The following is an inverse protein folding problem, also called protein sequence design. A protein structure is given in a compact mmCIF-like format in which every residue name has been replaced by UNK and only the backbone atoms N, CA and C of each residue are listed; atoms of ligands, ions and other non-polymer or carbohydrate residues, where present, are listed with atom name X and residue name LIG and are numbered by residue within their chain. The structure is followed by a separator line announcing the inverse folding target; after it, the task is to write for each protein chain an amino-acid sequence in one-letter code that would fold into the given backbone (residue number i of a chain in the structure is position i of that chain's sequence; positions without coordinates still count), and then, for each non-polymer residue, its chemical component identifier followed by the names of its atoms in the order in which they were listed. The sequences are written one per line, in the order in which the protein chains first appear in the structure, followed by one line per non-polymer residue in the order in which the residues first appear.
data_IF_134662280769
#
_entry.id   IF_134662280769
#
_cell.length_a   1.000
_cell.length_b   1.000
_cell.length_c   1.000
_cell.angle_alpha   90.00
_cell.angle_beta   90.00
_cell.angle_gamma   90.00
#
_symmetry.space_group_name_H-M   'P 1'
#
loop_
_entity.id
_entity.type
_entity.pdbx_description
1 polymer ?
#
# COMPACT_ATOMS: atom_id res chain seq x y z
N UNK A 1 17.30 -4.07 -19.36
CA UNK A 1 17.38 -4.83 -18.27
C UNK A 1 18.42 -6.20 -17.87
N UNK A 2 18.13 -6.77 -19.26
CA UNK A 2 19.40 -8.04 -19.46
C UNK A 2 20.60 -7.74 -19.22
N UNK A 3 21.24 -6.77 -20.25
CA UNK A 3 22.78 -6.26 -19.95
C UNK A 3 22.97 -5.82 -18.77
N UNK A 4 21.88 -5.12 -17.70
CA UNK A 4 22.70 -5.10 -16.30
C UNK A 4 22.32 -5.73 -15.78
N UNK A 5 21.44 -6.66 -16.03
CA UNK A 5 21.76 -8.04 -14.94
C UNK A 5 22.72 -9.08 -15.19
N UNK A 6 23.09 -9.41 -16.38
CA UNK A 6 24.13 -10.26 -16.79
C UNK A 6 25.86 -9.30 -16.29
N UNK A 7 25.63 -8.32 -16.16
CA UNK A 7 26.67 -7.55 -15.57
C UNK A 7 26.82 -7.29 -13.96
N UNK A 8 25.56 -7.14 -13.65
CA UNK A 8 25.52 -6.97 -11.62
C UNK A 8 25.51 -9.02 -11.28
N UNK A 9 25.30 -10.05 -12.27
CA UNK A 9 25.44 -11.48 -11.98
C UNK A 9 27.32 -11.53 -11.68
N UNK A 10 28.01 -10.99 -12.98
CA UNK A 10 28.89 -11.11 -13.43
C UNK A 10 29.77 -10.70 -11.85
N UNK A 11 29.44 -9.69 -11.80
CA UNK A 11 30.12 -8.60 -10.93
C UNK A 11 30.04 -9.41 -9.47
N UNK A 12 29.36 -9.65 -9.14
CA UNK A 12 28.92 -10.54 -8.06
C UNK A 12 29.48 -12.09 -7.81
N UNK A 13 30.06 -13.00 -8.80
CA UNK A 13 29.89 -14.31 -9.17
C UNK A 13 31.77 -14.74 -8.26
N UNK A 14 32.23 -13.52 -7.50
CA UNK A 14 33.05 -14.41 -6.48
C UNK A 14 32.76 -13.76 -5.45
N UNK A 15 32.15 -14.47 -4.46
CA UNK A 15 31.96 -13.91 -3.27
C UNK A 15 33.02 -13.72 -2.41
N UNK A 16 34.35 -14.49 -2.37
CA UNK A 16 35.55 -14.41 -2.08
C UNK A 16 35.90 -12.63 -2.13
N UNK A 17 35.78 -12.28 -3.24
CA UNK A 17 35.96 -10.66 -3.44
C UNK A 17 35.60 -9.53 -2.45
N UNK A 18 34.27 -10.09 -1.86
CA UNK A 18 33.93 -9.23 -0.92
C UNK A 18 33.82 -9.66 0.73
N UNK A 19 35.13 -10.65 1.11
CA UNK A 19 34.92 -11.04 2.12
C UNK A 19 33.59 -11.79 2.24
N UNK A 20 32.57 -12.35 1.87
CA UNK A 20 31.62 -13.15 1.84
C UNK A 20 31.41 -14.76 1.56
N UNK A 21 30.45 -15.15 2.41
CA UNK A 21 30.93 -16.64 1.82
C UNK A 21 29.68 -17.11 0.47
N UNK A 22 28.42 -15.92 0.75
CA UNK A 22 27.76 -16.41 -0.39
C UNK A 22 27.62 -15.12 -0.64
N UNK A 23 27.06 -14.96 -1.81
CA UNK A 23 26.26 -13.86 -2.77
C UNK A 23 25.33 -14.71 -3.77
N UNK A 24 23.82 -14.19 -3.43
CA UNK A 24 22.58 -14.66 -4.36
C UNK A 24 22.28 -13.11 -4.70
N UNK A 25 21.82 -13.51 -6.25
CA UNK A 25 21.25 -12.01 -6.90
C UNK A 25 19.88 -12.25 -7.66
N UNK A 26 19.22 -11.96 -7.34
CA UNK A 26 17.67 -11.71 -7.43
C UNK A 26 17.60 -10.63 -8.54
N UNK A 27 17.41 -10.89 -9.80
CA UNK A 27 17.00 -9.96 -11.25
C UNK A 27 15.81 -9.12 -11.62
N UNK A 28 15.83 -8.92 -12.41
CA UNK A 28 14.33 -8.34 -13.01
C UNK A 28 13.46 -9.32 -14.18
N UNK A 29 14.14 -10.35 -13.93
CA UNK A 29 13.74 -11.86 -14.91
C UNK A 29 13.13 -12.65 -13.62
N UNK A 30 13.29 -12.67 -12.55
CA UNK A 30 12.41 -13.48 -11.36
C UNK A 30 11.16 -12.48 -10.61
N UNK A 31 10.18 -12.82 -10.78
CA UNK A 31 8.55 -12.30 -10.76
C UNK A 31 8.65 -11.54 -9.33
N UNK A 32 8.33 -10.21 -8.94
CA UNK A 32 7.89 -9.77 -7.59
C UNK A 32 8.68 -8.83 -7.49
N UNK A 33 9.10 -7.87 -6.30
CA UNK A 33 9.17 -6.56 -5.95
C UNK A 33 10.69 -6.91 -5.65
N UNK A 34 11.82 -6.17 -5.41
CA UNK A 34 12.90 -6.66 -4.85
C UNK A 34 13.18 -7.03 -3.30
N UNK A 35 11.69 -6.08 -2.35
CA UNK A 35 12.18 -6.42 -1.07
C UNK A 35 11.48 -7.80 -0.73
N UNK A 36 9.95 -8.05 -1.74
CA UNK A 36 9.50 -8.89 -1.57
C UNK A 36 9.86 -10.11 -1.24
N UNK A 37 11.45 -10.46 -2.73
CA UNK A 37 12.04 -11.14 -3.08
C UNK A 37 13.00 -11.45 -1.75
N UNK A 38 13.51 -10.26 -0.97
CA UNK A 38 14.18 -10.43 0.30
C UNK A 38 13.86 -11.11 1.04
N UNK A 39 12.51 -11.13 1.60
CA UNK A 39 11.54 -12.35 2.65
C UNK A 39 11.21 -12.86 2.08
N UNK A 40 10.88 -13.92 0.95
CA UNK A 40 10.81 -14.97 0.18
C UNK A 40 12.07 -15.78 -0.12
N UNK A 41 13.20 -14.91 0.21
CA UNK A 41 14.81 -15.92 0.06
C UNK A 41 15.07 -16.32 2.02
N UNK A 42 14.37 -15.63 2.84
CA UNK A 42 14.64 -15.45 4.47
C UNK A 42 13.58 -16.57 4.99
N UNK A 43 12.35 -16.83 4.13
CA UNK A 43 11.06 -17.80 3.94
C UNK A 43 11.87 -18.69 3.71
N UNK A 44 12.43 -19.44 2.36
CA UNK A 44 12.98 -20.63 1.80
C UNK A 44 14.06 -20.85 2.89
N UNK A 45 14.99 -19.84 3.48
CA UNK A 45 16.34 -20.42 4.31
C UNK A 45 15.78 -20.04 5.66
N UNK A 46 14.28 -20.59 6.62
CA UNK A 46 14.22 -20.67 8.18
C UNK A 46 15.46 -21.08 8.58
N UNK A 47 15.95 -22.24 8.34
CA UNK A 47 16.85 -22.66 9.63
C UNK A 47 18.20 -22.32 10.04
N UNK A 48 18.22 -21.37 8.35
CA UNK A 48 19.69 -20.67 8.44
C UNK A 48 19.69 -18.98 9.11
N UNK A 49 18.07 -18.21 9.25
CA UNK A 49 18.16 -17.07 9.63
C UNK A 49 17.70 -17.26 10.91
N UNK A 50 16.67 -17.94 11.45
CA UNK A 50 16.38 -18.19 12.46
C UNK A 50 17.61 -17.94 14.05
N UNK A 51 18.55 -18.58 13.58
CA UNK A 51 19.35 -18.06 15.12
C UNK A 51 20.42 -16.73 14.15
N UNK A 52 20.44 -16.24 13.16
CA UNK A 52 21.32 -15.26 13.04
C UNK A 52 20.90 -13.95 13.10
N UNK A 53 21.61 -13.06 12.77
CA UNK A 53 20.93 -11.76 12.81
C UNK A 53 21.56 -11.35 11.50
N UNK A 54 20.11 -10.90 10.96
CA UNK A 54 19.58 -10.53 9.56
C UNK A 54 20.04 -8.90 9.41
N UNK A 55 20.43 -8.26 8.47
CA UNK A 55 19.95 -6.75 8.10
C UNK A 55 19.92 -6.84 7.02
N UNK A 56 18.80 -6.05 7.05
CA UNK A 56 18.20 -5.09 5.53
C UNK A 56 18.77 -4.04 5.21
N UNK A 57 18.88 -4.06 4.07
CA UNK A 57 19.34 -2.52 3.84
C UNK A 57 18.39 -2.12 2.73
N UNK A 58 17.24 -1.01 2.80
CA UNK A 58 16.51 -0.56 1.95
C UNK A 58 16.04 0.75 2.39
N UNK A 59 15.46 1.56 1.61
CA UNK A 59 15.09 3.07 2.16
C UNK A 59 13.84 2.96 1.89
N UNK A 60 12.56 1.64 1.21
CA UNK A 60 10.92 1.97 1.56
C UNK A 60 10.38 1.11 3.14
N UNK A 61 9.76 3.01 3.84
CA UNK A 61 9.09 2.24 4.95
C UNK A 61 8.23 0.60 4.90
N UNK A 62 7.93 0.26 3.33
CA UNK A 62 7.51 -1.32 3.76
C UNK A 62 8.25 -2.08 4.15
N UNK A 63 9.55 -1.93 4.08
CA UNK A 63 10.80 -2.61 4.65
C UNK A 63 10.80 -3.24 6.45
N UNK A 64 9.95 -2.18 6.63
CA UNK A 64 9.68 -2.23 8.43
C UNK A 64 8.25 -2.87 8.35
N UNK A 65 7.59 -3.03 7.75
CA UNK A 65 6.40 -3.97 7.66
C UNK A 65 6.17 -5.19 7.26
N UNK A 66 7.49 -5.18 6.64
CA UNK A 66 8.09 -6.41 6.11
C UNK A 66 8.98 -7.75 6.83
N UNK A 67 9.93 -6.43 7.23
CA UNK A 67 10.60 -6.89 9.07
C UNK A 67 10.01 -7.56 9.42
N UNK A 68 9.06 -6.81 10.43
CA UNK A 68 7.98 -7.01 11.53
C UNK A 68 7.25 -8.41 11.34
N UNK A 69 6.59 -8.81 10.22
CA UNK A 69 5.77 -9.85 9.59
C UNK A 69 7.15 -11.08 9.36
N UNK A 70 7.78 -11.03 9.52
CA UNK A 70 8.97 -11.82 9.59
C UNK A 70 9.69 -12.57 10.56
N UNK A 71 9.17 -11.32 11.98
CA UNK A 71 9.63 -11.81 13.03
C UNK A 71 9.83 -13.70 13.57
N UNK A 72 8.51 -14.64 13.04
CA UNK A 72 8.49 -15.57 13.58
C UNK A 72 9.48 -16.43 12.83
N UNK A 73 10.00 -16.16 11.84
CA UNK A 73 11.09 -16.91 11.19
C UNK A 73 12.62 -16.06 11.06
N UNK A 74 12.16 -15.16 11.56
CA UNK A 74 13.71 -14.64 12.03
C UNK A 74 13.91 -13.52 12.76
N UNK A 75 14.00 -14.19 13.98
CA UNK A 75 13.88 -13.63 15.41
C UNK A 75 14.65 -11.99 15.36
N UNK A 76 15.81 -11.59 14.94
CA UNK A 76 16.86 -10.77 14.89
C UNK A 76 17.15 -10.43 13.71
N UNK A 77 15.87 -9.48 12.93
CA UNK A 77 16.22 -8.25 12.39
C UNK A 77 16.10 -6.75 12.94
N UNK A 78 17.34 -6.50 11.40
CA UNK A 78 17.81 -5.52 12.01
C UNK A 78 17.30 -4.23 10.34
N UNK A 79 16.82 -3.19 10.36
CA UNK A 79 16.77 -2.49 9.03
C UNK A 79 18.01 -1.34 9.12
N UNK A 80 18.26 -1.50 7.88
CA UNK A 80 19.67 -0.30 7.98
C UNK A 80 19.35 0.61 6.85
N UNK A 81 19.62 2.04 6.79
CA UNK A 81 19.21 3.06 5.99
C UNK A 81 20.52 4.35 5.72
N UNK A 82 20.63 4.96 5.34
CA UNK A 82 20.99 6.24 5.41
C UNK A 82 21.25 7.17 6.40
N UNK A 83 21.04 7.74 7.55
CA UNK A 83 20.72 8.58 8.27
C UNK A 83 20.59 9.57 7.55
N UNK A 84 18.87 10.06 7.43
CA UNK A 84 18.65 11.48 6.68
C UNK A 84 18.81 12.40 7.32
N UNK A 85 18.86 13.88 6.84
CA UNK A 85 19.46 14.94 7.18
C UNK A 85 18.71 15.47 8.53
N UNK A 86 17.54 15.27 8.48
CA UNK A 86 16.23 15.56 9.37
C UNK A 86 16.09 14.87 10.66
N UNK A 87 17.38 13.95 10.33
CA UNK A 87 16.82 13.17 11.99
C UNK A 87 17.05 13.61 13.27
N UNK A 88 17.87 15.07 13.12
CA UNK A 88 18.10 16.13 14.10
C UNK A 88 16.85 16.70 14.76
N UNK A 89 15.64 16.78 14.06
CA UNK A 89 14.23 17.16 14.29
C UNK A 89 13.42 16.05 14.59
N UNK A 90 13.71 15.01 14.63
CA UNK A 90 13.21 13.55 15.45
C UNK A 90 13.97 13.88 17.18
N UNK A 91 15.17 13.74 17.02
CA UNK A 91 15.95 13.55 18.39
C UNK A 91 17.36 14.17 18.16
N UNK A 92 17.42 15.30 18.87
CA UNK A 92 18.68 16.02 19.02
C UNK A 92 20.18 15.62 19.60
N UNK A 93 19.68 14.29 20.01
CA UNK A 93 21.09 13.43 20.47
C UNK A 93 21.58 12.71 19.09
N UNK A 94 20.87 12.74 18.23
CA UNK A 94 20.83 12.13 16.88
C UNK A 94 22.27 13.11 16.47
N UNK A 95 23.30 12.10 15.90
CA UNK A 95 24.21 12.31 14.49
C UNK A 95 24.19 11.78 13.33
N UNK A 96 23.71 12.85 12.61
CA UNK A 96 23.53 12.61 10.99
C UNK A 96 24.86 11.97 10.23
N UNK A 97 26.06 12.41 10.70
CA UNK A 97 27.34 11.35 10.53
C UNK A 97 27.55 10.26 11.17
N UNK A 98 26.28 9.84 11.90
CA UNK A 98 26.38 8.26 12.30
C UNK A 98 25.76 6.96 11.87
N UNK A 99 25.50 6.10 11.86
CA UNK A 99 24.78 5.13 10.60
C UNK A 99 23.80 4.38 12.29
N UNK A 100 22.74 4.18 11.68
CA UNK A 100 22.03 3.82 13.00
C UNK A 100 21.34 2.33 12.39
N UNK A 101 20.27 1.83 13.17
CA UNK A 101 19.75 0.28 12.37
C UNK A 101 18.74 0.66 13.04
N UNK A 102 17.22 0.42 12.68
CA UNK A 102 15.85 0.25 13.73
C UNK A 102 15.88 -1.06 14.23
N UNK A 103 16.17 -1.51 15.27
CA UNK A 103 15.88 -2.90 16.44
C UNK A 103 14.51 -3.21 15.74
N UNK A 104 13.83 -3.95 14.63
CA UNK A 104 12.74 -4.65 15.03
C UNK A 104 11.93 -5.17 15.64
N UNK A 105 12.79 -6.32 16.26
CA UNK A 105 12.20 -6.82 17.91
C UNK A 105 11.54 -5.93 18.73
N UNK A 106 12.47 -5.23 19.36
CA UNK A 106 12.08 -3.62 19.64
C UNK A 106 11.06 -2.82 19.67
N UNK A 107 11.26 -2.43 17.85
CA UNK A 107 9.64 -1.66 17.79
C UNK A 107 8.73 -1.79 17.60
N UNK A 108 8.70 -3.52 17.57
CA UNK A 108 7.48 -4.49 17.41
C UNK A 108 6.98 -4.31 18.67
N UNK A 109 7.69 -4.96 19.99
CA UNK A 109 7.25 -5.04 21.00
C UNK A 109 6.77 -3.67 21.76
N UNK A 110 7.41 -2.27 21.66
CA UNK A 110 7.00 -0.64 21.45
C UNK A 110 5.70 -0.98 21.31
N UNK A 111 5.73 -0.81 19.95
CA UNK A 111 4.70 -0.86 19.41
C UNK A 111 3.22 -1.72 19.75
N UNK A 112 3.64 -3.16 20.09
CA UNK A 112 2.46 -3.62 20.99
C UNK A 112 1.90 -3.15 22.10
N UNK A 113 2.42 -3.09 22.80
CA UNK A 113 2.64 -2.21 24.28
C UNK A 113 2.00 -1.29 23.86
N UNK A 114 2.25 0.01 22.69
CA UNK A 114 1.34 0.87 23.08
C UNK A 114 -0.09 0.53 22.44
N UNK A 115 -0.45 -0.56 21.46
CA UNK A 115 -2.02 -0.73 21.14
C UNK A 115 -2.36 -1.23 21.69
N UNK A 116 -1.90 -2.05 22.99
CA UNK A 116 -2.43 -2.42 24.31
C UNK A 116 -2.78 -1.48 25.33
N UNK A 117 -2.53 0.21 25.40
CA UNK A 117 -2.86 1.27 26.03
C UNK A 117 -1.71 0.85 27.02
N UNK A 118 -0.55 0.20 26.84
CA UNK A 118 0.68 0.42 28.02
C UNK A 118 0.15 -0.78 28.95
N UNK A 119 -0.73 -1.74 28.48
CA UNK A 119 -0.95 -2.92 29.60
C UNK A 119 0.03 -4.10 29.34
N UNK A 120 0.71 -4.86 29.82
CA UNK A 120 1.05 -6.00 30.33
C UNK A 120 0.49 -6.93 29.89
N UNK A 121 0.86 -7.82 28.27
CA UNK A 121 0.27 -9.23 27.97
C UNK A 121 1.30 -9.88 28.25
N UNK A 122 0.28 -11.34 28.18
CA UNK A 122 1.48 -12.53 27.90
C UNK A 122 2.34 -12.33 26.30
N UNK A 123 3.40 -12.23 26.50
CA UNK A 123 4.23 -12.46 25.39
C UNK A 123 3.74 -13.09 24.22
N UNK A 124 2.96 -14.22 23.84
CA UNK A 124 1.97 -14.54 22.71
C UNK A 124 1.12 -13.54 22.50
N UNK A 125 0.40 -13.00 23.92
CA UNK A 125 -0.67 -12.36 22.80
C UNK A 125 -0.22 -10.64 22.40
N UNK A 126 0.72 -9.89 23.16
CA UNK A 126 2.02 -9.36 22.76
C UNK A 126 2.28 -9.48 20.89
N UNK A 127 2.80 -10.60 20.87
CA UNK A 127 3.47 -11.16 19.57
C UNK A 127 2.41 -11.12 18.34
N UNK A 128 1.12 -11.65 18.39
CA UNK A 128 -0.02 -11.13 17.49
C UNK A 128 -0.16 -10.22 17.26
N UNK A 129 -0.60 -9.00 18.56
CA UNK A 129 -1.10 -7.39 18.31
C UNK A 129 -0.16 -6.64 17.11
N UNK A 130 1.13 -7.19 16.92
CA UNK A 130 1.40 -6.02 16.51
C UNK A 130 0.92 -6.58 14.56
N UNK A 131 0.62 -7.69 14.21
CA UNK A 131 0.13 -7.92 12.95
C UNK A 131 -1.23 -6.80 12.52
N UNK A 132 -1.68 -6.62 13.68
CA UNK A 132 -3.04 -5.43 13.29
C UNK A 132 -2.40 -4.55 13.63
N UNK A 133 -1.58 -3.85 13.97
CA UNK A 133 -1.09 -2.92 13.53
C UNK A 133 -0.72 -2.92 12.37
N UNK A 134 -0.09 -3.66 11.42
CA UNK A 134 0.40 -3.86 10.19
C UNK A 134 -0.95 -3.65 9.16
N UNK A 135 -1.75 -4.53 9.99
CA UNK A 135 -3.34 -4.17 9.28
C UNK A 135 -3.89 -2.57 9.27
N UNK A 136 -3.82 -2.03 10.19
CA UNK A 136 -4.01 -0.90 10.74
C UNK A 136 -3.94 -0.10 9.63
N UNK A 137 -1.96 -0.09 9.34
CA UNK A 137 -1.96 0.95 8.59
C UNK A 137 -1.91 0.99 7.22
N UNK A 138 -2.58 -0.74 6.47
CA UNK A 138 -3.32 -0.80 5.60
C UNK A 138 -4.43 -0.27 4.97
N UNK A 139 -5.22 0.45 6.22
CA UNK A 139 -6.28 1.41 6.36
C UNK A 139 -6.10 2.87 5.57
N UNK A 140 -5.05 3.28 5.80
CA UNK A 140 -4.29 4.31 5.37
C UNK A 140 -3.50 4.35 4.18
N UNK A 141 -3.54 3.55 3.13
CA UNK A 141 -3.51 3.12 1.90
C UNK A 141 -2.04 2.66 1.68
N UNK A 142 -1.65 1.95 0.73
CA UNK A 142 -0.34 1.39 0.21
C UNK A 142 -0.81 1.53 -0.81
N UNK A 143 0.51 0.71 -2.28
CA UNK A 143 0.73 0.78 -3.41
C UNK A 143 -0.38 0.05 -4.02
N UNK A 144 -1.24 -1.12 -3.65
CA UNK A 144 -2.41 -1.91 -4.09
C UNK A 144 -3.60 -2.03 -3.22
N UNK A 145 -3.79 -0.56 -2.43
CA UNK A 145 -5.08 -0.28 -1.81
C UNK A 145 -5.19 1.16 -1.24
N UNK A 146 -5.89 1.69 -1.78
CA UNK A 146 -6.33 3.36 -1.43
C UNK A 146 -6.82 3.65 0.15
N UNK A 147 -6.29 4.67 0.55
CA UNK A 147 -6.71 5.16 1.78
C UNK A 147 -8.34 5.53 2.29
N UNK A 148 -9.01 5.09 3.56
CA UNK A 148 -10.40 5.61 3.70
C UNK A 148 -10.69 7.62 3.83
N UNK A 149 -11.12 8.40 2.77
CA UNK A 149 -10.72 9.89 3.26
C UNK A 149 -10.57 10.56 4.33
N UNK A 150 -11.74 9.74 5.24
CA UNK A 150 -11.97 9.98 6.34
C UNK A 150 -10.36 9.67 7.77
N UNK A 151 -9.25 8.73 7.14
CA UNK A 151 -8.81 8.34 7.46
C UNK A 151 -7.14 8.70 6.82
N UNK A 152 -6.85 9.75 7.00
CA UNK A 152 -5.90 10.51 6.79
C UNK A 152 -4.70 10.33 7.56
N UNK A 153 -2.86 10.01 7.20
CA UNK A 153 -2.22 8.93 7.75
C UNK A 153 -1.72 10.73 7.82
N UNK A 154 -1.80 11.59 7.12
CA UNK A 154 -1.24 12.91 7.95
C UNK A 154 -1.36 14.08 8.84
N UNK A 155 -2.96 13.46 9.28
CA UNK A 155 -3.60 14.53 9.91
C UNK A 155 -3.87 12.99 11.42
N UNK A 156 -4.92 12.69 11.24
CA UNK A 156 -5.20 11.63 12.83
C UNK A 156 -5.77 10.39 12.42
N UNK A 157 -5.10 10.34 10.75
CA UNK A 157 -6.02 8.31 10.38
C UNK A 157 -5.36 7.47 11.68
N UNK A 158 -3.80 7.67 11.89
CA UNK A 158 -3.00 6.83 12.92
C UNK A 158 -3.95 6.60 14.38
N UNK A 159 -3.93 7.73 14.78
CA UNK A 159 -4.29 8.16 16.24
C UNK A 159 -5.90 7.57 16.03
N UNK A 160 -6.54 7.87 15.60
CA UNK A 160 -8.29 7.33 14.95
C UNK A 160 -8.22 5.86 15.23
N UNK A 161 -7.16 5.12 14.54
CA UNK A 161 -7.29 3.63 14.07
C UNK A 161 -6.62 3.22 15.77
N UNK A 162 -5.74 3.90 16.31
CA UNK A 162 -4.87 3.09 17.59
C UNK A 162 -6.21 2.97 18.57
N UNK A 163 -6.46 4.62 18.77
CA UNK A 163 -7.41 4.66 19.85
C UNK A 163 -8.96 3.46 19.84
N UNK A 164 -9.07 3.67 18.78
CA UNK A 164 -10.15 2.62 18.38
C UNK A 164 -10.26 1.57 18.76
N UNK A 165 -8.81 0.77 17.76
CA UNK A 165 -8.62 -0.33 18.52
C UNK A 165 -8.21 -0.49 19.45
N UNK A 166 -7.63 -0.01 20.64
CA UNK A 166 -7.22 0.10 21.95
C UNK A 166 -8.97 0.20 22.90
N UNK A 167 -9.72 1.21 22.51
CA UNK A 167 -11.47 0.94 23.13
C UNK A 167 -11.95 -0.64 22.48
N UNK A 168 -11.65 -1.24 21.79
CA UNK A 168 -12.18 -2.48 21.90
C UNK A 168 -11.39 -3.69 21.89
N UNK A 169 -10.34 -3.74 22.02
CA UNK A 169 -9.08 -5.28 21.79
C UNK A 169 -8.34 -4.66 23.34
N UNK A 170 -8.16 -3.81 23.44
CA UNK A 170 -7.54 -3.98 24.64
C UNK A 170 -7.67 -4.98 25.89
N UNK A 171 -6.60 -5.49 26.45
CA UNK A 171 -7.26 -6.81 27.70
C UNK A 171 -7.68 -7.85 26.80
N UNK A 172 -8.03 -8.01 25.88
CA UNK A 172 -8.69 -9.11 25.40
C UNK A 172 -7.62 -9.91 24.36
N UNK A 173 -7.89 -11.05 24.46
CA UNK A 173 -6.83 -12.34 23.37
C UNK A 173 -7.86 -12.40 21.92
N UNK A 174 -8.52 -10.79 21.33
CA UNK A 174 -8.82 -10.91 20.50
C UNK A 174 -7.83 -10.01 19.14
N UNK A 175 -7.86 -10.46 18.14
CA UNK A 175 -7.01 -10.39 17.04
C UNK A 175 -7.69 -9.77 15.84
N UNK A 176 -7.61 -8.67 14.72
CA UNK A 176 -7.47 -8.70 13.43
C UNK A 176 -7.03 -9.64 12.58
N UNK A 177 -5.65 -10.04 13.39
CA UNK A 177 -5.20 -11.04 12.48
C UNK A 177 -4.58 -12.16 12.95
N UNK A 178 -4.79 -13.32 12.54
CA UNK A 178 -4.39 -14.68 13.55
C UNK A 178 -3.56 -15.43 12.39
N UNK A 179 -2.39 -15.75 12.94
CA UNK A 179 -2.02 -16.86 11.81
C UNK A 179 -1.61 -16.88 10.32
N UNK A 180 -1.32 -15.45 10.04
CA UNK A 180 -1.46 -14.99 8.82
C UNK A 180 -3.12 -14.47 8.27
N UNK A 181 -3.88 -15.00 8.94
CA UNK A 181 -5.45 -15.24 8.33
C UNK A 181 -6.49 -13.45 8.67
N UNK A 182 -7.26 -13.32 8.39
CA UNK A 182 -7.93 -11.93 8.48
C UNK A 182 -9.48 -12.77 9.68
N UNK A 183 -9.34 -11.82 10.81
CA UNK A 183 -10.33 -12.31 11.61
C UNK A 183 -11.59 -11.59 11.03
N UNK A 184 -12.74 -11.89 10.42
CA UNK A 184 -14.06 -10.83 9.97
C UNK A 184 -14.83 -10.68 11.01
N UNK A 185 -15.21 -11.06 11.87
CA UNK A 185 -15.68 -10.66 13.06
C UNK A 185 -15.18 -10.15 13.86
N UNK A 186 -13.89 -9.82 13.88
CA UNK A 186 -13.15 -8.33 14.54
C UNK A 186 -13.05 -7.61 13.75
N UNK A 187 -13.42 -7.87 12.65
CA UNK A 187 -12.72 -6.55 11.66
C UNK A 187 -14.22 -5.81 11.84
N UNK A 188 -15.31 -6.78 11.38
CA UNK A 188 -16.52 -6.04 11.76
C UNK A 188 -16.62 -5.15 13.11
N UNK A 189 -16.27 -5.84 14.01
CA UNK A 189 -16.58 -4.79 15.44
C UNK A 189 -15.43 -3.58 15.02
N UNK A 190 -14.01 -3.22 14.20
CA UNK A 190 -13.46 -2.41 14.38
C UNK A 190 -13.67 -1.67 13.35
N UNK A 191 -14.62 -1.80 12.13
CA UNK A 191 -15.30 -1.16 11.03
C UNK A 191 -16.64 -0.66 11.67
N UNK A 192 -17.23 -1.29 12.32
CA UNK A 192 -18.52 -0.56 12.86
C UNK A 192 -18.11 0.46 13.66
N UNK A 193 -17.24 0.66 14.62
CA UNK A 193 -16.80 1.58 15.49
C UNK A 193 -16.13 2.83 14.75
N UNK A 194 -15.97 2.91 13.74
CA UNK A 194 -15.24 3.59 12.63
C UNK A 194 -16.42 4.17 12.24
N UNK A 195 -17.15 3.37 11.11
CA UNK A 195 -18.10 3.74 10.83
C UNK A 195 -19.26 4.80 11.54
N UNK A 196 -19.75 4.61 12.64
CA UNK A 196 -20.41 5.57 13.66
C UNK A 196 -19.61 6.87 13.62
N UNK A 197 -18.55 7.34 13.52
CA UNK A 197 -17.71 8.83 12.92
C UNK A 197 -17.18 9.24 11.83
N UNK A 198 -17.46 8.04 10.94
CA UNK A 198 -17.31 8.40 9.96
C UNK A 198 -17.27 9.75 9.09
N UNK A 199 -19.01 10.06 9.30
CA UNK A 199 -19.08 11.48 9.17
C UNK A 199 -17.87 12.52 9.18
N UNK A 200 -17.92 12.53 10.92
CA UNK A 200 -17.14 13.43 11.87
C UNK A 200 -15.75 13.47 11.34
N UNK A 201 -15.16 12.46 10.72
CA UNK A 201 -13.89 11.87 10.46
C UNK A 201 -13.89 13.13 8.97
N UNK A 202 -14.51 12.44 8.31
CA UNK A 202 -14.33 13.00 6.71
C UNK A 202 -14.56 14.89 6.72
N UNK A 203 -15.59 15.16 7.33
CA UNK A 203 -16.10 16.44 8.19
C UNK A 203 -14.47 16.74 8.22
N UNK A 204 -14.02 16.79 9.54
CA UNK A 204 -12.89 17.66 10.09
C UNK A 204 -11.68 17.38 9.17
N UNK A 205 -11.48 16.80 8.11
CA UNK A 205 -10.14 16.22 7.30
C UNK A 205 -10.89 17.59 5.96
N UNK A 206 -12.17 17.28 5.77
CA UNK A 206 -12.83 18.73 4.43
C UNK A 206 -12.77 20.18 4.92
N UNK A 207 -13.02 20.12 6.29
CA UNK A 207 -12.51 21.84 6.86
C UNK A 207 -11.33 22.09 7.20
N UNK A 208 -10.76 21.18 7.60
CA UNK A 208 -8.99 21.45 7.96
C UNK A 208 -8.40 21.78 6.29
N UNK A 209 -9.05 21.17 5.34
CA UNK A 209 -8.58 20.96 3.59
C UNK A 209 -9.10 22.51 3.05
N UNK A 210 -10.31 22.65 3.57
CA UNK A 210 -10.62 24.20 3.12
C UNK A 210 -9.74 25.74 3.98
N UNK A 211 -9.05 25.35 4.99
CA UNK A 211 -8.18 25.97 5.53
C UNK A 211 -7.01 26.36 5.21
N UNK A 212 -6.32 25.12 4.61
CA UNK A 212 -5.23 25.04 3.66
C UNK A 212 -5.18 25.30 2.24
N UNK A 213 -6.57 25.08 1.15
CA UNK A 213 -7.19 25.78 0.24
C UNK A 213 -6.56 27.64 -0.03
N UNK A 214 -6.87 28.26 1.13
CA UNK A 214 -6.52 29.58 0.99
C UNK A 214 -5.45 30.25 1.52
N UNK A 215 -4.58 29.19 1.58
CA UNK A 215 -3.45 29.45 2.07
C UNK A 215 -2.62 30.29 0.41
N UNK A 216 -1.40 30.98 0.84
CA UNK A 216 -0.98 31.70 -0.45
C UNK A 216 -0.11 30.66 -0.73
N UNK A 217 0.11 30.73 -1.89
CA UNK A 217 1.80 29.95 -2.31
C UNK A 217 2.27 30.64 -3.44
N UNK A 218 3.66 30.85 -3.03
CA UNK A 218 4.29 31.85 -3.29
C UNK A 218 5.19 30.98 -5.10
N UNK A 219 5.28 31.39 -5.97
CA UNK A 219 5.77 30.92 -7.63
C UNK A 219 6.44 31.97 -8.32
N UNK A 220 7.23 32.23 -7.48
CA UNK A 220 8.66 33.44 -8.15
C UNK A 220 9.93 32.68 -8.72
N UNK A 221 10.39 31.16 -8.06
CA UNK A 221 11.30 30.49 -8.85
C UNK A 221 10.91 29.31 -9.23
N UNK A 222 11.50 28.69 -9.91
CA UNK A 222 11.24 27.41 -10.71
C UNK A 222 10.99 26.52 -9.54
N UNK A 223 11.69 26.46 -8.56
CA UNK A 223 11.33 25.35 -7.39
C UNK A 223 9.93 25.46 -6.93
N UNK A 224 9.23 27.32 -6.57
CA UNK A 224 8.14 27.70 -5.78
C UNK A 224 7.01 27.30 -6.71
N UNK A 225 7.79 27.13 -8.20
CA UNK A 225 6.25 26.97 -9.33
C UNK A 225 6.21 25.14 -9.27
N UNK A 226 7.41 24.57 -9.18
CA UNK A 226 6.98 23.15 -9.37
C UNK A 226 6.43 22.32 -7.67
N UNK A 227 6.83 23.40 -6.70
CA UNK A 227 5.80 23.00 -5.29
C UNK A 227 4.03 23.66 -5.51
N UNK A 228 3.88 24.77 -6.11
CA UNK A 228 2.96 25.04 -6.60
C UNK A 228 1.82 23.79 -7.49
N UNK A 229 2.63 23.37 -8.42
CA UNK A 229 2.31 22.54 -9.16
C UNK A 229 1.88 21.37 -8.65
N UNK A 230 2.50 20.87 -8.06
CA UNK A 230 2.54 19.57 -6.44
C UNK A 230 1.21 19.66 -5.75
N UNK A 231 1.16 21.32 -5.51
CA UNK A 231 -0.11 21.48 -4.19
C UNK A 231 -1.35 21.71 -5.28
N UNK A 232 -1.64 21.67 -6.38
CA UNK A 232 -2.82 21.64 -7.15
C UNK A 232 -3.61 20.97 -6.16
N UNK A 233 -4.15 20.12 -6.13
CA UNK A 233 -5.18 18.94 -5.45
C UNK A 233 -5.39 19.86 -3.82
N UNK A 234 -4.55 20.57 -3.53
CA UNK A 234 -5.23 21.31 -2.07
C UNK A 234 -5.74 22.73 -2.69
N UNK A 235 -5.52 23.48 -3.86
CA UNK A 235 -5.79 24.77 -4.22
C UNK A 235 -7.12 23.92 -5.33
N UNK A 236 -7.10 23.25 -5.97
CA UNK A 236 -8.37 22.91 -6.92
C UNK A 236 -9.19 21.83 -6.85
N UNK A 237 -10.13 22.22 -5.51
CA UNK A 237 -10.86 20.96 -5.14
C UNK A 237 -12.15 21.14 -5.37
N UNK A 238 -12.72 21.02 -6.43
CA UNK A 238 -13.89 21.09 -7.16
C UNK A 238 -14.84 20.01 -7.13
N UNK A 239 -14.01 18.72 -7.10
CA UNK A 239 -15.02 17.17 -6.80
C UNK A 239 -14.98 17.16 -4.96
N UNK A 240 -14.17 18.00 -4.43
CA UNK A 240 -14.44 17.67 -2.84
C UNK A 240 -15.86 18.62 -2.29
N UNK A 241 -15.05 19.54 -3.33
CA UNK A 241 -16.62 21.09 -3.10
C UNK A 241 -18.53 20.01 -3.41
N UNK A 242 -18.21 19.26 -4.21
CA UNK A 242 -18.95 19.10 -5.22
C UNK A 242 -19.39 17.81 -3.74
N UNK A 243 -18.89 17.10 -3.43
CA UNK A 243 -19.47 15.61 -1.98
C UNK A 243 -19.65 16.41 -1.32
N UNK A 244 -19.27 17.77 -0.51
CA UNK A 244 -19.26 18.37 0.56
C UNK A 244 -19.90 17.85 1.73
N UNK A 245 -19.50 16.88 2.24
CA UNK A 245 -19.83 16.67 3.72
C UNK A 245 -20.54 17.01 4.79
N UNK A 246 -20.51 18.40 5.04
CA UNK A 246 -21.16 18.95 5.50
C UNK A 246 -22.88 19.14 5.35
N UNK A 247 -22.82 18.32 3.88
CA UNK A 247 -24.20 18.38 3.33
C UNK A 247 -25.28 17.23 3.27
N UNK A 248 -26.26 16.96 3.82
CA UNK A 248 -26.95 15.68 3.36
C UNK A 248 -26.89 15.13 1.91
N UNK A 249 -26.50 13.81 1.80
CA UNK A 249 -26.13 13.03 0.63
C UNK A 249 -25.12 13.46 0.48
N UNK A 250 -24.25 13.57 0.96
CA UNK A 250 -23.02 13.51 0.70
C UNK A 250 -22.60 12.50 0.15
N UNK A 251 -22.61 10.97 0.59
CA UNK A 251 -22.40 9.58 0.43
C UNK A 251 -22.87 9.45 -0.73
N UNK A 252 -23.79 10.13 -1.40
CA UNK A 252 -24.33 9.36 -3.25
C UNK A 252 -23.30 10.15 -3.90
N UNK A 253 -23.30 11.52 -3.28
CA UNK A 253 -22.20 12.75 -4.23
C UNK A 253 -20.72 11.86 -4.44
N UNK A 254 -20.38 11.56 -2.96
CA UNK A 254 -18.88 10.58 -3.13
C UNK A 254 -19.00 9.58 -4.31
N UNK A 255 -19.74 8.54 -4.18
CA UNK A 255 -19.50 7.36 -5.22
C UNK A 255 -20.00 7.93 -6.44
N UNK A 256 -20.79 8.42 -6.87
CA UNK A 256 -21.13 9.84 -8.07
C UNK A 256 -20.21 10.20 -8.93
N UNK A 257 -19.31 10.47 -7.75
CA UNK A 257 -17.87 11.54 -8.72
C UNK A 257 -17.02 10.55 -8.26
N UNK A 258 -16.39 9.97 -7.09
CA UNK A 258 -15.15 8.92 -7.13
C UNK A 258 -15.02 7.80 -8.09
N UNK A 259 -16.74 6.92 -8.11
CA UNK A 259 -16.48 5.45 -9.18
C UNK A 259 -16.75 6.18 -10.49
N UNK A 260 -17.53 7.11 -11.09
CA UNK A 260 -18.18 7.55 -12.37
C UNK A 260 -18.84 6.67 -12.73
N UNK A 261 -19.90 6.15 -11.48
CA UNK A 261 -21.17 5.45 -12.04
C UNK A 261 -22.22 5.86 -11.21
N UNK A 262 -23.70 5.12 -11.70
CA UNK A 262 -24.52 5.07 -10.63
C UNK A 262 -24.23 4.00 -9.77
N UNK A 263 -24.83 4.52 -8.61
CA UNK A 263 -24.64 3.95 -7.36
C UNK A 263 -26.12 3.23 -6.80
N UNK A 264 -25.95 1.80 -7.25
CA UNK A 264 -26.79 0.85 -6.63
C UNK A 264 -26.03 -0.12 -5.55
N UNK A 265 -27.15 -0.56 -4.58
CA UNK A 265 -26.78 -1.24 -3.50
C UNK A 265 -25.70 -2.71 -4.03
N UNK A 266 -26.18 -3.43 -5.47
CA UNK A 266 -25.16 -4.49 -6.33
C UNK A 266 -24.06 -3.60 -6.32
N UNK A 267 -23.77 -2.78 -7.01
CA UNK A 267 -22.43 -2.24 -7.27
C UNK A 267 -21.46 -1.53 -6.35
N UNK A 268 -22.33 -0.98 -4.88
CA UNK A 268 -21.66 -1.13 -3.51
C UNK A 268 -21.11 -2.26 -2.98
N UNK A 269 -22.18 -3.30 -2.84
CA UNK A 269 -21.83 -4.72 -2.43
C UNK A 269 -20.37 -4.97 -3.46
N UNK A 270 -20.31 -4.72 -4.69
CA UNK A 270 -19.03 -5.36 -5.50
C UNK A 270 -17.74 -4.00 -4.90
N UNK A 271 -18.00 -3.26 -4.81
CA UNK A 271 -17.02 -2.01 -4.22
C UNK A 271 -16.34 -2.70 -2.83
N UNK A 272 -17.29 -2.80 -2.19
CA UNK A 272 -16.49 -3.95 -0.51
C UNK A 272 -16.31 -5.10 -0.98
N UNK A 273 -16.55 -6.15 -1.54
CA UNK A 273 -16.42 -7.21 -1.69
C UNK A 273 -14.72 -6.97 -2.42
N UNK A 274 -14.42 -6.15 -3.30
CA UNK A 274 -13.55 -6.14 -3.81
C UNK A 274 -12.36 -5.34 -2.75
N UNK A 275 -12.66 -4.53 -2.08
CA UNK A 275 -11.39 -3.97 -0.58
C UNK A 275 -11.27 -4.86 -0.08
N UNK A 276 -12.55 -5.92 0.60
CA UNK A 276 -12.78 -6.83 1.80
C UNK A 276 -11.12 -8.00 0.88
N UNK A 277 -11.37 -8.10 -0.48
CA UNK A 277 -10.48 -8.82 -1.38
C UNK A 277 -9.18 -8.41 -1.37
N UNK A 278 -8.54 -6.83 -1.76
CA UNK A 278 -7.54 -5.95 -1.27
C UNK A 278 -7.07 -6.38 0.32
N UNK A 279 -7.85 -6.23 0.86
CA UNK A 279 -7.37 -6.39 2.42
C UNK A 279 -6.68 -8.19 2.66
N UNK A 280 -7.12 -8.98 2.07
CA UNK A 280 -6.51 -10.39 2.46
C UNK A 280 -5.82 -10.64 1.28
N UNK A 281 -5.27 -9.69 0.34
CA UNK A 281 -4.79 -10.26 -0.89
C UNK A 281 -2.89 -9.41 -0.41
N UNK A 282 -3.28 -8.15 0.13
CA UNK A 282 -2.26 -7.28 0.63
C UNK A 282 -1.79 -7.71 2.04
N UNK A 283 -2.52 -8.37 3.17
CA UNK A 283 -1.94 -9.07 3.87
C UNK A 283 -0.95 -10.03 3.71
N UNK A 284 -1.47 -11.20 3.09
CA UNK A 284 -0.83 -12.39 2.55
C UNK A 284 0.48 -11.92 1.97
N UNK A 285 0.41 -10.91 0.92
CA UNK A 285 1.79 -10.32 0.25
C UNK A 285 2.91 -10.29 0.69
N UNK A 286 2.15 -9.82 2.00
CA UNK A 286 3.35 -9.12 2.93
C UNK A 286 3.88 -10.29 3.79
N UNK A 287 3.09 -11.22 4.40
CA UNK A 287 3.20 -12.55 4.77
C UNK A 287 3.83 -13.76 4.49
N UNK A 288 2.95 -14.37 3.38
CA UNK A 288 3.38 -15.46 2.93
C UNK A 288 3.36 -15.72 1.38
N UNK A 289 3.60 -14.27 0.58
CA UNK A 289 3.92 -14.03 -0.75
C UNK A 289 2.67 -13.84 -1.81
N UNK A 290 2.60 -13.33 -2.83
CA UNK A 290 1.45 -13.30 -3.70
C UNK A 290 0.92 -14.59 -4.19
N UNK A 291 -0.31 -14.31 -3.76
CA UNK A 291 -1.47 -15.16 -4.09
C UNK A 291 -2.21 -15.36 -5.30
N UNK A 292 -1.78 -14.03 -6.16
CA UNK A 292 -2.28 -14.10 -7.11
C UNK A 292 -2.20 -12.71 -7.55
N UNK A 293 -0.89 -13.09 -8.75
CA UNK A 293 -0.52 -11.79 -9.86
C UNK A 293 -1.02 -11.31 -10.46
N UNK A 294 -2.40 -11.90 -10.99
CA UNK A 294 -3.20 -11.41 -12.09
C UNK A 294 -4.70 -10.37 -11.04
N UNK A 295 -4.64 -10.27 -9.59
CA UNK A 295 -5.44 -10.10 -9.19
C UNK A 295 -4.90 -8.19 -9.10
N UNK A 296 -5.70 -7.33 -8.99
CA UNK A 296 -5.97 -5.68 -8.43
C UNK A 296 -7.12 -5.46 -7.69
N UNK A 297 -7.00 -3.81 -6.79
CA UNK A 297 -7.83 -3.48 -6.76
C UNK A 297 -8.49 -2.50 -8.22
N UNK A 298 -9.92 -2.88 -7.94
CA UNK A 298 -10.49 -1.91 -9.57
C UNK A 298 -10.97 -0.93 -9.24
N UNK A 299 -10.69 -0.06 -8.40
CA UNK A 299 -11.04 1.53 -8.25
C UNK A 299 -10.10 2.30 -7.86
N UNK A 300 -9.99 3.80 -7.23
CA UNK A 300 -9.05 4.52 -6.76
C UNK A 300 -9.59 5.05 -5.93
N UNK A 301 -11.01 4.81 -5.01
CA UNK A 301 -11.11 5.41 -3.89
C UNK A 301 -12.12 4.40 -3.11
N UNK A 302 -11.72 4.09 -1.91
CA UNK A 302 -12.36 3.40 -0.87
C UNK A 302 -13.57 3.20 -0.53
N UNK A 303 -14.66 2.06 -0.41
CA UNK A 303 -15.99 2.33 -0.13
C UNK A 303 -15.55 3.44 1.29
N UNK A 304 -17.19 4.01 1.38
CA UNK A 304 -17.44 4.18 2.67
C UNK A 304 -17.69 2.99 3.36
N UNK A 305 -16.83 3.83 4.61
CA UNK A 305 -17.01 2.60 5.74
C UNK A 305 -18.34 1.78 6.47
N UNK A 306 -19.51 2.95 6.45
CA UNK A 306 -20.82 2.37 6.63
C UNK A 306 -21.68 1.17 5.52
N UNK A 307 -20.72 1.92 4.40
CA UNK A 307 -21.23 0.15 3.29
C UNK A 307 -20.43 -0.51 3.33
N UNK A 308 -19.20 -0.86 4.05
CA UNK A 308 -18.06 -1.98 4.07
C UNK A 308 -18.82 -2.70 4.99
N UNK A 309 -19.13 -2.38 6.32
CA UNK A 309 -19.87 -2.95 7.46
C UNK A 309 -21.46 -3.36 7.17
N UNK A 310 -21.83 -3.20 5.65
CA UNK A 310 -23.05 -3.69 5.78
C UNK A 310 -22.93 -5.29 5.10
N UNK A 311 -21.61 -5.83 4.53
CA UNK A 311 -21.37 -6.16 3.49
C UNK A 311 -20.31 -7.68 4.01
N UNK A 312 -19.20 -6.46 4.97
CA UNK A 312 -18.74 -7.37 5.67
C UNK A 312 -19.35 -8.58 6.52
N UNK A 313 -18.18 -9.98 6.20
CA UNK A 313 -18.81 -11.26 6.83
C UNK A 313 -18.55 -11.44 8.11
N UNK A 314 -19.88 -12.35 8.38
CA UNK A 314 -20.03 -12.40 9.96
C UNK A 314 -19.51 -13.69 10.45
N UNK A 315 -19.03 -14.71 9.32
CA UNK A 315 -18.16 -15.53 9.77
C UNK A 315 -17.12 -15.62 9.17
N UNK A 316 -15.80 -16.51 9.36
CA UNK A 316 -14.75 -16.79 8.90
C UNK A 316 -14.62 -17.19 7.42
N UNK A 317 -14.27 -16.27 6.66
CA UNK A 317 -14.50 -16.16 4.36
C UNK A 317 -12.71 -15.95 4.32
N UNK A 318 -12.61 -16.78 3.48
CA UNK A 318 -11.27 -16.79 2.50
C UNK A 318 -11.50 -16.08 0.94
N UNK A 319 -11.63 -15.58 0.24
CA UNK A 319 -11.61 -14.39 -0.84
C UNK A 319 -10.07 -15.40 -1.92
N UNK A 320 -9.37 -15.68 -1.16
CA UNK A 320 -8.10 -16.52 -2.15
C UNK A 320 -8.24 -17.87 -1.68
N UNK A 321 -8.79 -18.47 -2.01
CA UNK A 321 -9.02 -20.25 -1.69
C UNK A 321 -7.41 -21.16 -2.62
N UNK A 322 -7.13 -20.59 -3.36
CA UNK A 322 -5.69 -21.26 -4.33
C UNK A 322 -4.74 -20.38 -4.92
N UNK A 323 -3.52 -20.41 -5.34
CA UNK A 323 -2.59 -19.48 -5.19
C UNK A 323 -2.39 -19.45 -7.17
N UNK A 324 -2.71 -18.46 -7.78
CA UNK A 324 -2.40 -18.03 -8.83
C UNK A 324 -0.89 -17.85 -9.22
N UNK A 325 -0.32 -18.36 -9.55
CA UNK A 325 1.12 -18.35 -10.03
C UNK A 325 1.05 -18.08 -11.50
N UNK A 326 -0.43 -17.67 -12.07
CA UNK A 326 0.15 -17.13 -13.88
C UNK A 326 0.82 -15.78 -13.52
N UNK A 327 2.18 -15.13 -14.05
CA UNK A 327 2.47 -14.32 -14.21
C UNK A 327 2.90 -13.67 -15.63
N UNK A 328 2.30 -12.43 -15.75
CA UNK A 328 2.57 -12.05 -17.24
C UNK A 328 3.68 -11.59 -17.55
N UNK A 329 3.70 -11.77 -19.30
CA UNK A 329 5.43 -11.43 -19.66
C UNK A 329 5.42 -10.50 -19.90
N UNK A 330 6.63 -10.00 -19.63
CA UNK A 330 7.68 -8.70 -19.17
C UNK A 330 6.71 -7.68 -20.42
N UNK A 331 6.93 -8.16 -21.84
CA UNK A 331 6.17 -7.29 -22.97
C UNK A 331 4.89 -7.22 -22.73
N UNK A 332 3.81 -7.97 -22.08
CA UNK A 332 2.41 -8.05 -22.02
C UNK A 332 2.42 -6.61 -20.13
N UNK A 333 3.09 -6.67 -19.57
CA UNK A 333 3.33 -5.66 -18.52
C UNK A 333 3.56 -4.60 -18.87
N UNK A 334 4.97 -4.22 -19.72
CA UNK A 334 5.17 -2.73 -20.43
C UNK A 334 4.37 -2.54 -20.99
N UNK A 335 3.50 -3.35 -21.99
CA UNK A 335 2.11 -2.59 -23.08
C UNK A 335 1.31 -2.26 -21.70
N UNK A 336 1.11 -3.35 -20.73
CA UNK A 336 0.09 -2.62 -19.34
C UNK A 336 0.15 -1.26 -19.46
N UNK A 337 1.47 -0.94 -18.75
CA UNK A 337 1.81 0.54 -18.25
C UNK A 337 2.20 2.13 -18.73
N UNK A 338 3.01 1.53 -19.93
CA UNK A 338 3.42 1.95 -20.80
C UNK A 338 2.25 3.50 -21.37
N UNK A 339 2.53 4.63 -20.93
CA UNK A 339 2.17 5.62 -22.17
C UNK A 339 1.91 5.82 -23.60
N UNK A 340 1.21 5.97 -24.23
CA UNK A 340 1.27 6.30 -25.87
C UNK A 340 2.57 6.36 -26.09
N UNK A 341 3.25 7.73 -25.83
CA UNK A 341 4.27 7.89 -26.08
C UNK A 341 5.54 7.45 -25.87
N UNK A 342 5.32 5.99 -24.94
CA UNK A 342 7.13 5.63 -24.79
C UNK A 342 6.49 3.92 -25.29
N UNK A 343 5.54 3.57 -26.26
CA UNK A 343 5.46 2.52 -26.77
C UNK A 343 6.12 2.18 -27.65
N UNK A 344 7.49 2.90 -28.38
CA UNK A 344 8.71 2.83 -28.85
C UNK A 344 9.70 1.85 -28.44
N UNK A 345 9.59 1.57 -26.98
CA UNK A 345 10.44 0.72 -26.45
C UNK A 345 9.65 -0.53 -26.38
N UNK A 346 8.71 -0.77 -26.87
CA UNK A 346 8.05 -2.23 -27.82
C UNK A 346 8.77 -2.65 -28.73
N UNK A 347 9.19 -3.80 -28.94
CA UNK A 347 9.23 -4.55 -30.09
C UNK A 347 8.07 -3.55 -31.40
N UNK A 348 8.39 -3.49 -32.75
CA UNK A 348 7.86 -2.76 -33.84
C UNK A 348 6.60 -3.42 -34.08
N UNK A 349 6.32 -4.71 -33.80
CA UNK A 349 5.27 -5.53 -34.42
C UNK A 349 4.17 -5.26 -33.34
N UNK A 350 4.47 -5.41 -31.88
CA UNK A 350 3.75 -5.61 -30.53
C UNK A 350 3.21 -4.18 -30.98
N UNK A 351 3.69 -3.00 -30.72
CA UNK A 351 3.57 -1.42 -30.68
C UNK A 351 2.50 -1.56 -31.73
N UNK A 352 2.54 -1.98 -33.07
CA UNK A 352 1.70 -1.54 -34.03
C UNK A 352 0.21 -2.30 -34.48
N UNK A 353 0.63 -3.81 -33.48
CA UNK A 353 -0.85 -4.37 -33.34
C UNK A 353 -1.54 -3.68 -32.34
N UNK A 354 -1.02 -3.35 -31.20
CA UNK A 354 -1.86 -2.22 -30.34
C UNK A 354 -2.71 -1.35 -30.45
N UNK A 355 -1.68 0.19 -31.32
CA UNK A 355 -2.37 0.75 -32.09
C UNK A 355 -2.90 0.56 -32.97
N UNK A 356 -3.60 -0.17 -34.01
CA UNK A 356 -3.68 -0.69 -34.86
C UNK A 356 -5.51 -1.39 -34.51
N UNK A 357 -5.24 -2.46 -33.22
CA UNK A 357 -6.47 -2.83 -33.01
C UNK A 357 -7.31 -2.11 -31.72
N UNK A 358 -6.33 -2.18 -30.80
CA UNK A 358 -6.74 -1.04 -29.62
C UNK A 358 -6.30 0.25 -29.27
N UNK A 359 -6.15 1.60 -30.17
CA UNK A 359 -6.04 2.75 -30.04
C UNK A 359 -6.78 3.02 -28.63
N UNK A 360 -7.78 2.91 -28.58
CA UNK A 360 -8.43 3.55 -27.24
C UNK A 360 -7.86 2.89 -26.17
N UNK A 361 -7.01 2.38 -26.13
CA UNK A 361 -6.33 1.69 -24.60
C UNK A 361 -4.76 3.06 -24.20
N UNK A 362 -4.62 3.87 -25.41
CA UNK A 362 -3.30 4.83 -25.46
C UNK A 362 -3.66 5.84 -25.57
N UNK A 363 -5.26 6.26 -25.33
CA UNK A 363 -6.05 7.37 -25.50
C UNK A 363 -4.46 8.75 -24.91
N UNK A 364 -4.10 9.69 -25.44
CA UNK A 364 -3.47 10.86 -24.79
C UNK A 364 -4.56 11.90 -23.80
N UNK A 365 -6.04 11.78 -24.24
CA UNK A 365 -6.50 12.91 -23.35
C UNK A 365 -6.86 12.00 -21.94
N UNK A 366 -6.56 12.16 -21.26
CA UNK A 366 -7.04 11.34 -19.80
C UNK A 366 -7.41 12.28 -19.23
N UNK A 367 -8.39 11.81 -18.11
CA UNK A 367 -9.10 13.09 -17.12
C UNK A 367 -8.41 12.37 -16.05
N UNK A 368 -8.21 12.87 -15.05
CA UNK A 368 -7.17 13.17 -13.98
C UNK A 368 -8.36 13.37 -12.54
N UNK A 369 -8.04 12.76 -11.41
CA UNK A 369 -8.98 12.96 -10.07
C UNK A 369 -7.92 12.92 -9.24
N UNK A 370 -7.90 13.98 -8.27
CA UNK A 370 -7.09 14.23 -7.15
C UNK A 370 -7.72 14.61 -6.02
N UNK A 371 -8.66 13.92 -5.87
CA UNK A 371 -9.82 14.20 -4.62
C UNK A 371 -9.02 13.82 -4.02
N UNK A 372 -9.27 14.38 -2.50
CA UNK A 372 -8.67 13.60 -1.12
C UNK A 372 -6.91 13.82 -1.48
N UNK A 373 -6.30 14.06 -2.14
CA UNK A 373 -4.65 14.07 -2.52
C UNK A 373 -4.52 15.68 -2.36
N UNK A 374 -2.87 15.15 -1.70
CA UNK A 374 -2.50 16.34 -0.80
C UNK A 374 -1.36 16.98 -1.59
N UNK A 375 -0.81 15.69 -2.87
CA UNK A 375 0.20 16.21 -3.78
C UNK A 375 -0.15 15.91 -5.14
N UNK A 376 0.54 16.12 -6.44
CA UNK A 376 -0.37 16.44 -7.66
C UNK A 376 0.28 14.40 -7.94
N UNK A 377 1.45 14.31 -8.11
CA UNK A 377 1.70 12.22 -8.11
C UNK A 377 0.92 11.88 -7.30
N UNK A 378 0.15 12.07 -6.20
CA UNK A 378 -1.06 11.51 -5.50
C UNK A 378 -2.13 11.17 -6.26
N UNK A 379 -2.32 11.86 -7.62
CA UNK A 379 -3.43 11.59 -8.40
C UNK A 379 -4.07 10.72 -9.01
N UNK A 380 -5.45 10.11 -9.21
CA UNK A 380 -5.51 8.91 -9.80
C UNK A 380 -5.78 9.72 -11.57
N UNK A 381 -4.85 8.92 -12.50
CA UNK A 381 -5.49 8.98 -13.84
C UNK A 381 -6.66 8.04 -13.90
N UNK A 382 -7.72 8.38 -14.92
CA UNK A 382 -9.01 8.04 -15.33
C UNK A 382 -8.48 7.22 -16.37
N UNK A 383 -7.81 6.00 -16.08
CA UNK A 383 -7.31 5.27 -17.37
C UNK A 383 -8.73 4.02 -18.22
N UNK A 384 -8.35 3.80 -19.45
CA UNK A 384 -9.18 2.68 -19.76
C UNK A 384 -9.36 1.29 -19.24
N UNK A 385 -9.83 0.65 -19.28
CA UNK A 385 -9.73 -0.27 -18.79
C UNK A 385 -9.61 -1.38 -19.91
N UNK A 386 -7.90 -2.05 -19.71
CA UNK A 386 -7.82 -2.75 -20.94
C UNK A 386 -7.66 -4.77 -20.36
N UNK A 387 -8.11 -5.15 -21.16
CA UNK A 387 -8.33 -6.54 -20.97
C UNK A 387 -6.88 -7.17 -21.27
N UNK A 388 -6.82 -7.91 -19.85
CA UNK A 388 -5.65 -8.63 -19.61
C UNK A 388 -5.32 -9.76 -20.65
N UNK A 389 -6.25 -10.46 -20.80
CA UNK A 389 -5.98 -12.05 -21.68
C UNK A 389 -5.90 -11.63 -23.23
N UNK A 390 -6.46 -10.34 -23.53
CA UNK A 390 -6.58 -10.13 -24.95
C UNK A 390 -5.23 -9.40 -25.07
N UNK A 391 -4.76 -8.43 -23.99
CA UNK A 391 -2.94 -7.73 -24.37
C UNK A 391 -2.31 -9.00 -24.12
N UNK A 392 -2.55 -10.33 -23.67
CA UNK A 392 -1.44 -10.89 -24.14
C UNK A 392 -1.35 -12.15 -25.33
N UNK A 393 -2.35 -12.37 -25.69
CA UNK A 393 -2.64 -12.74 -26.92
C UNK A 393 -1.84 -11.79 -27.83
N UNK A 394 -1.50 -10.24 -27.92
CA UNK A 394 -0.93 -9.61 -28.75
C UNK A 394 0.43 -9.74 -28.39
N UNK A 395 0.54 -9.45 -26.98
CA UNK A 395 2.33 -9.34 -26.53
C UNK A 395 2.51 -10.60 -26.54
N UNK A 396 2.35 -11.83 -25.85
CA UNK A 396 2.90 -13.57 -26.24
C UNK A 396 3.17 -13.55 -27.90
N UNK A 397 5.08 -13.56 -27.92
CA UNK A 397 5.16 -13.71 -29.50
C UNK A 397 5.77 -15.15 -29.44
#
# INVERSE_FOLDING_TARGET
MDKLANRVQDYFKTPANFNVEKITVSCSDVPGEGEHKLFEYIRENIEYHAEKNTVIYGLDADLIMLSINHLPVCKNIYLFRETPEFIRTLDKTLDPDKLYMIDIPLLAEKVSYEMNQGMELENRVLNNKIYDYILLCFFLGNDFMPHFPALNIRTNGIQILTETYGSIFTGTDEFLVLDGELQWKNLRKMFTSLAENEEVYITDEYLSRNKKEKQYIRANSPDEKLDKLNRIPTSERHEEHYINPTVSGWQSRYYERLFHMDITDERRKQICFNYMEALEWTMKYYTTGCVDWRWKYKYNYAPLLEDLVKYIPYFQTRFFEKNNNSVVSPYTQLSYVLPRSSLDLLPSSIRTTLLTKHPEWYNENIDICWCFCKYFWESHMILPNIDLDELEKITVC
#
